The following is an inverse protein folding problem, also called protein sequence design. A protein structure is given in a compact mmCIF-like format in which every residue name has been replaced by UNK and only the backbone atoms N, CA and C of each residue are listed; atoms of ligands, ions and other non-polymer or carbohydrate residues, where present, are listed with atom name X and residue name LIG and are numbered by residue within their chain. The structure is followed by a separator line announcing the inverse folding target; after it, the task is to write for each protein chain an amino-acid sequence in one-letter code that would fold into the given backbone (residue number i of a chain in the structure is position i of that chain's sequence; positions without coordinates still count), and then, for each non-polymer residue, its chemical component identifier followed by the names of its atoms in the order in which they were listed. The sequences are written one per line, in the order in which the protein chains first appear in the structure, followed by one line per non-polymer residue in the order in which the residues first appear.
data_IF_151367329916
#
_entry.id   IF_151367329916
#
_cell.length_a   1.000
_cell.length_b   1.000
_cell.length_c   1.000
_cell.angle_alpha   90.00
_cell.angle_beta   90.00
_cell.angle_gamma   90.00
#
_symmetry.space_group_name_H-M   'P 1'
#
loop_
_entity.id
_entity.type
_entity.pdbx_description
1 polymer ?
#
# COMPACT_ATOMS: atom_id res chain seq x y z
N UNK A 1 5.24 -35.50 -24.21
CA UNK A 1 5.45 -34.32 -23.48
C UNK A 1 4.77 -33.37 -23.93
N UNK A 2 3.74 -32.51 -23.16
CA UNK A 2 3.06 -31.44 -23.61
C UNK A 2 3.72 -30.35 -23.27
N UNK A 3 3.51 -29.29 -24.32
CA UNK A 3 4.53 -28.32 -24.04
C UNK A 3 4.34 -27.33 -23.25
N UNK A 4 4.45 -26.60 -22.03
CA UNK A 4 4.22 -25.87 -21.20
C UNK A 4 3.89 -24.62 -21.84
N UNK A 5 2.88 -24.17 -21.81
CA UNK A 5 2.23 -22.82 -22.51
C UNK A 5 2.71 -21.64 -21.55
N UNK A 6 3.66 -20.99 -21.65
CA UNK A 6 4.67 -19.51 -20.86
C UNK A 6 3.37 -18.84 -21.18
N UNK A 7 2.38 -18.63 -19.85
CA UNK A 7 1.89 -17.48 -20.01
C UNK A 7 2.76 -16.24 -19.11
N UNK A 8 3.01 -15.40 -20.05
CA UNK A 8 3.45 -14.26 -19.61
C UNK A 8 2.40 -13.50 -18.55
N UNK A 9 2.37 -13.37 -17.74
CA UNK A 9 1.26 -12.00 -16.85
C UNK A 9 1.40 -11.24 -16.90
N UNK A 10 0.55 -10.09 -17.69
CA UNK A 10 0.89 -8.93 -17.98
C UNK A 10 1.44 -8.18 -16.13
N UNK A 11 2.40 -7.51 -16.49
CA UNK A 11 2.53 -6.37 -15.42
C UNK A 11 2.07 -6.21 -14.29
N UNK A 12 1.36 -5.74 -13.27
CA UNK A 12 0.46 -5.16 -12.27
C UNK A 12 0.13 -4.19 -12.03
N UNK A 13 0.93 -3.12 -13.39
CA UNK A 13 1.08 -2.08 -12.91
C UNK A 13 -0.19 -1.77 -14.92
N UNK A 14 0.30 -2.70 -15.41
CA UNK A 14 -0.54 -2.24 -16.49
C UNK A 14 -1.38 -3.06 -16.34
N UNK A 15 -2.62 -4.17 -15.56
CA UNK A 15 -3.58 -4.42 -15.56
C UNK A 15 -4.32 -3.79 -14.76
N UNK A 16 -4.04 -2.90 -13.59
CA UNK A 16 -4.42 -1.06 -13.13
C UNK A 16 -4.79 -0.58 -13.75
N UNK A 17 -3.99 -0.32 -14.85
CA UNK A 17 -3.59 0.97 -15.95
C UNK A 17 -5.31 0.38 -16.45
N UNK A 18 -5.39 -0.75 -17.39
CA UNK A 18 -6.53 -1.18 -18.22
C UNK A 18 -7.68 -1.05 -17.56
N UNK A 19 -7.75 -1.63 -15.68
CA UNK A 19 -9.06 -1.02 -15.05
C UNK A 19 -9.16 0.14 -14.69
N UNK A 20 -8.20 0.96 -14.68
CA UNK A 20 -8.73 2.03 -14.64
C UNK A 20 -9.31 2.88 -15.82
N UNK A 21 -8.67 2.59 -17.13
CA UNK A 21 -9.16 3.31 -18.10
C UNK A 21 -10.84 2.21 -18.72
N UNK A 22 -11.11 1.06 -18.39
CA UNK A 22 -12.11 0.73 -18.00
C UNK A 22 -13.03 1.35 -18.07
N UNK A 23 -13.09 1.39 -16.13
CA UNK A 23 -14.05 2.27 -15.20
C UNK A 23 -14.40 3.67 -15.65
N UNK A 24 -13.02 4.47 -16.38
CA UNK A 24 -13.20 6.10 -16.80
C UNK A 24 -13.94 6.09 -17.82
N UNK A 25 -13.36 4.67 -19.28
CA UNK A 25 -14.52 4.60 -20.24
C UNK A 25 -16.19 4.77 -19.77
N UNK A 26 -16.54 3.44 -18.92
CA UNK A 26 -17.54 3.11 -18.30
C UNK A 26 -18.27 5.09 -17.84
N UNK A 27 -17.64 5.53 -17.15
CA UNK A 27 -17.93 6.36 -16.17
C UNK A 27 -18.62 7.25 -17.25
N UNK A 28 -17.11 7.90 -18.05
CA UNK A 28 -17.84 8.86 -19.09
C UNK A 28 -19.00 8.53 -20.37
N UNK A 29 -18.99 7.20 -20.31
CA UNK A 29 -20.21 6.76 -21.68
C UNK A 29 -21.11 6.80 -20.75
N UNK A 30 -21.58 6.56 -19.43
CA UNK A 30 -22.65 6.66 -18.50
C UNK A 30 -23.13 8.01 -17.98
N UNK A 31 -24.53 7.72 -17.37
CA UNK A 31 -25.06 8.98 -16.65
C UNK A 31 -25.24 8.22 -15.27
N UNK A 32 -24.05 8.56 -14.50
CA UNK A 32 -24.15 8.22 -13.04
C UNK A 32 -24.64 9.65 -12.08
N UNK A 33 -25.25 9.62 -11.39
CA UNK A 33 -25.82 10.58 -10.25
C UNK A 33 -25.51 9.68 -8.85
N UNK A 34 -25.48 11.27 -7.82
CA UNK A 34 -25.59 10.68 -6.81
C UNK A 34 -25.92 9.25 -6.56
N UNK A 35 -27.35 9.15 -6.39
CA UNK A 35 -28.27 8.42 -6.64
C UNK A 35 -28.29 6.60 -7.13
N UNK A 36 -27.27 6.85 -8.62
CA UNK A 36 -26.96 5.81 -8.76
C UNK A 36 -25.64 5.85 -9.73
N UNK A 37 -24.61 5.83 -8.66
CA UNK A 37 -23.19 6.09 -8.56
C UNK A 37 -22.52 4.87 -9.65
N UNK A 38 -21.69 4.69 -10.41
CA UNK A 38 -21.00 3.16 -10.77
C UNK A 38 -19.84 3.23 -9.76
N UNK A 39 -19.98 2.05 -9.18
CA UNK A 39 -18.99 1.43 -7.82
C UNK A 39 -18.09 0.51 -8.40
N UNK A 40 -17.42 0.29 -7.95
CA UNK A 40 -15.77 -0.38 -8.94
C UNK A 40 -15.02 -0.96 -7.65
N UNK A 41 -15.81 -2.25 -7.38
CA UNK A 41 -14.93 -3.05 -5.90
C UNK A 41 -13.40 -3.28 -6.24
N UNK A 42 -12.90 -3.10 -5.77
CA UNK A 42 -11.15 -3.92 -5.56
C UNK A 42 -10.68 -2.96 -7.01
N UNK A 43 -10.61 -2.21 -7.75
CA UNK A 43 -10.55 -1.65 -8.56
C UNK A 43 -9.03 -2.03 -8.96
N UNK A 44 -8.01 -1.50 -8.32
CA UNK A 44 -6.51 -2.09 -8.14
C UNK A 44 -6.07 -3.20 -8.15
N UNK A 45 -7.10 -4.17 -7.76
CA UNK A 45 -7.25 -5.52 -7.63
C UNK A 45 -6.20 -6.54 -6.93
N UNK A 46 -5.82 -5.49 -6.01
CA UNK A 46 -4.48 -5.84 -4.92
C UNK A 46 -5.30 -5.54 -3.28
N UNK A 47 -6.20 -4.33 -3.67
CA UNK A 47 -6.73 -4.72 -2.06
C UNK A 47 -8.66 -4.80 -2.68
N UNK A 48 -8.91 -5.61 -1.75
CA UNK A 48 -10.36 -6.27 -2.02
C UNK A 48 -11.22 -5.62 -0.70
N UNK A 49 -10.30 -4.50 0.25
CA UNK A 49 -10.98 -4.15 1.32
C UNK A 49 -11.13 -2.85 0.96
N UNK A 50 -11.65 -2.23 -0.27
CA UNK A 50 -11.49 -1.37 -1.06
C UNK A 50 -12.94 -1.07 -1.90
N UNK A 51 -13.13 0.10 -2.52
CA UNK A 51 -13.99 0.80 -3.37
C UNK A 51 -13.78 1.61 -4.34
N UNK A 52 -14.10 2.17 -5.51
CA UNK A 52 -13.75 3.49 -6.21
C UNK A 52 -15.29 3.72 -6.45
N UNK A 53 -15.57 4.64 -6.44
CA UNK A 53 -17.02 5.09 -6.36
C UNK A 53 -16.91 6.43 -7.49
N UNK A 54 -18.04 6.51 -8.53
CA UNK A 54 -17.67 7.45 -9.31
C UNK A 54 -19.20 7.85 -9.73
N UNK A 55 -19.27 9.31 -9.54
CA UNK A 55 -20.82 10.32 -10.29
C UNK A 55 -20.79 11.21 -10.37
N UNK A 56 -21.62 12.28 -10.68
CA UNK A 56 -21.51 13.63 -11.21
C UNK A 56 -22.32 14.18 -10.63
N UNK A 57 -22.54 15.49 -9.88
CA UNK A 57 -23.70 16.18 -9.44
C UNK A 57 -23.82 17.72 -10.45
N UNK A 58 -24.68 18.57 -10.68
CA UNK A 58 -24.86 19.69 -11.27
C UNK A 58 -23.87 21.03 -10.96
N UNK A 59 -23.94 20.90 -9.63
CA UNK A 59 -23.03 21.62 -9.22
C UNK A 59 -21.76 21.64 -8.31
N UNK A 60 -20.68 22.12 -8.31
CA UNK A 60 -19.51 21.72 -7.81
C UNK A 60 -19.98 21.62 -5.95
N UNK A 61 -19.41 20.46 -5.20
CA UNK A 61 -20.12 20.38 -3.93
C UNK A 61 -18.97 19.16 -3.04
N UNK A 62 -18.75 19.34 -1.99
CA UNK A 62 -18.19 18.76 -1.15
C UNK A 62 -18.99 17.25 -0.93
N UNK A 63 -18.41 16.15 -0.74
CA UNK A 63 -19.22 15.04 -0.15
C UNK A 63 -18.36 14.24 0.82
N UNK A 64 -19.09 13.88 1.66
CA UNK A 64 -18.10 12.95 2.43
C UNK A 64 -18.77 11.29 2.61
N UNK A 65 -18.17 10.91 2.66
CA UNK A 65 -18.24 9.10 2.04
C UNK A 65 -17.86 8.86 3.76
N UNK A 66 -18.87 7.75 4.18
CA UNK A 66 -19.38 7.02 5.41
C UNK A 66 -19.11 5.87 5.08
N UNK A 67 -17.81 4.72 6.06
CA UNK A 67 -18.26 3.44 5.74
C UNK A 67 -18.65 3.04 7.32
N UNK A 68 -20.25 2.70 7.88
CA UNK A 68 -20.43 2.49 8.77
C UNK A 68 -19.69 1.19 9.47
N UNK A 69 -19.86 1.32 10.83
CA UNK A 69 -19.09 0.46 11.76
C UNK A 69 -19.84 -0.69 12.07
N UNK A 70 -19.39 -1.73 12.16
CA UNK A 70 -20.35 -2.87 12.99
C UNK A 70 -20.76 -2.57 14.50
N UNK A 71 -19.81 -1.64 15.06
CA UNK A 71 -20.31 -0.28 15.88
C UNK A 71 -20.06 0.63 15.45
N UNK A 72 -20.76 2.06 16.00
CA UNK A 72 -20.41 3.33 15.84
C UNK A 72 -18.87 3.84 16.05
N UNK A 73 -18.12 3.06 16.82
CA UNK A 73 -17.23 3.05 16.94
C UNK A 73 -16.08 3.03 15.90
N UNK A 74 -16.41 1.85 14.85
CA UNK A 74 -15.72 1.21 13.87
C UNK A 74 -16.19 2.38 12.57
N UNK A 75 -16.96 3.41 12.21
CA UNK A 75 -17.60 4.42 11.68
C UNK A 75 -16.23 5.11 11.16
N UNK A 76 -15.59 4.85 10.16
CA UNK A 76 -15.29 5.77 9.29
C UNK A 76 -15.50 6.82 8.36
N UNK A 77 -14.79 8.08 7.91
CA UNK A 77 -15.56 9.11 7.31
C UNK A 77 -14.67 10.01 7.12
N UNK A 78 -14.55 10.21 5.73
CA UNK A 78 -13.81 11.47 5.17
C UNK A 78 -14.63 12.33 4.27
N UNK A 79 -14.02 13.47 4.19
CA UNK A 79 -14.93 14.90 3.48
C UNK A 79 -13.56 15.43 2.43
N UNK A 80 -14.20 14.90 0.66
CA UNK A 80 -13.86 15.40 -0.20
C UNK A 80 -13.88 16.53 -0.60
N UNK A 81 -13.10 17.48 -1.40
CA UNK A 81 -13.29 18.70 -1.64
C UNK A 81 -14.40 18.79 -2.65
N UNK A 82 -14.51 19.86 -2.89
CA UNK A 82 -15.73 20.75 -3.97
C UNK A 82 -15.47 19.94 -5.51
N UNK A 83 -16.05 19.35 -6.12
CA UNK A 83 -16.14 19.05 -7.13
C UNK A 83 -17.64 19.05 -8.24
N UNK A 84 -17.95 18.68 -9.29
CA UNK A 84 -18.89 18.35 -10.07
C UNK A 84 -18.67 16.68 -10.74
N UNK A 85 -17.27 16.54 -10.56
CA UNK A 85 -17.19 15.11 -11.10
C UNK A 85 -16.53 14.00 -9.94
N UNK A 86 -16.94 13.32 -9.39
CA UNK A 86 -16.79 12.69 -7.97
C UNK A 86 -16.18 10.98 -8.41
N UNK A 87 -14.54 10.84 -8.22
CA UNK A 87 -14.07 9.71 -8.13
C UNK A 87 -13.50 9.30 -6.78
N UNK A 88 -14.32 8.90 -5.49
CA UNK A 88 -13.88 8.87 -4.61
C UNK A 88 -13.45 7.58 -3.75
N UNK A 89 -12.32 6.79 -3.65
CA UNK A 89 -11.63 6.11 -2.71
C UNK A 89 -13.32 5.66 -1.52
N UNK A 90 -13.25 4.99 -1.45
CA UNK A 90 -14.05 4.03 -0.25
C UNK A 90 -13.45 2.96 0.74
N UNK A 91 -13.21 3.83 1.40
CA UNK A 91 -12.01 2.89 2.45
C UNK A 91 -11.74 2.15 3.66
N UNK A 92 -11.40 0.90 4.19
CA UNK A 92 -11.87 0.50 5.43
C UNK A 92 -13.66 0.11 5.43
N UNK A 93 -13.54 -0.91 4.22
CA UNK A 93 -14.60 -2.07 4.24
C UNK A 93 -13.85 -3.03 4.94
N UNK A 94 -15.13 -3.70 5.86
CA UNK A 94 -14.44 -4.94 6.74
C UNK A 94 -14.53 -6.59 5.55
N UNK A 95 -13.75 -7.34 6.38
CA UNK A 95 -13.44 -8.54 5.22
C UNK A 95 -14.64 -9.48 5.68
N UNK A 96 -15.19 -9.84 4.15
CA UNK A 96 -16.54 -11.10 4.57
C UNK A 96 -17.88 -10.49 4.81
N UNK A 97 -18.25 -9.41 4.42
CA UNK A 97 -19.07 -8.36 4.84
C UNK A 97 -19.97 -7.93 4.45
N UNK A 98 -21.09 -7.65 4.63
CA UNK A 98 -22.00 -6.54 3.72
C UNK A 98 -21.72 -4.98 4.10
N UNK A 99 -21.08 -3.87 3.84
CA UNK A 99 -20.67 -2.92 4.05
C UNK A 99 -21.87 -2.20 4.01
N UNK A 100 -22.28 -1.27 4.86
CA UNK A 100 -22.86 -0.25 4.42
C UNK A 100 -22.26 1.23 4.37
N UNK A 101 -22.38 2.17 2.97
CA UNK A 101 -21.80 3.08 3.09
C UNK A 101 -22.19 3.94 2.61
N UNK A 102 -22.51 5.39 3.24
CA UNK A 102 -22.61 6.44 2.69
C UNK A 102 -22.48 7.80 1.97
N UNK A 103 -22.76 7.89 1.03
CA UNK A 103 -22.31 9.00 -0.21
C UNK A 103 -23.33 9.88 0.70
N UNK A 104 -22.63 11.19 1.21
CA UNK A 104 -23.45 12.61 1.43
C UNK A 104 -22.85 13.80 0.78
N UNK A 105 -23.57 14.50 0.13
CA UNK A 105 -23.43 16.14 -0.25
C UNK A 105 -23.39 16.75 0.81
N UNK A 106 -22.94 17.99 0.75
CA UNK A 106 -22.39 19.10 1.44
C UNK A 106 -24.34 19.84 1.82
N UNK A 107 -24.99 19.51 0.66
CA UNK A 107 -26.38 20.35 0.74
C UNK A 107 -27.70 19.24 1.27
N UNK A 108 -27.23 18.41 2.39
CA UNK A 108 -27.90 17.24 2.47
C UNK A 108 -28.38 15.93 2.21
N UNK A 109 -28.48 15.64 0.63
CA UNK A 109 -28.62 14.59 -0.33
C UNK A 109 -27.31 13.46 -0.07
N UNK A 110 -28.00 12.31 0.14
CA UNK A 110 -27.21 11.30 0.43
C UNK A 110 -27.90 10.04 -0.63
N UNK A 111 -26.60 8.69 -0.79
CA UNK A 111 -27.48 7.24 -1.31
C UNK A 111 -26.22 6.53 0.20
N UNK A 112 -27.08 5.95 0.25
CA UNK A 112 -26.71 4.30 0.85
C UNK A 112 -26.03 3.48 0.04
N UNK A 113 -25.39 2.52 0.06
CA UNK A 113 -24.49 1.59 -0.33
C UNK A 113 -24.82 0.25 0.03
N UNK A 114 -24.53 -0.87 -0.26
CA UNK A 114 -24.33 -2.10 -0.13
C UNK A 114 -23.34 -2.95 -0.91
N UNK A 115 -21.91 -2.76 -0.15
CA UNK A 115 -20.38 -2.95 -0.61
C UNK A 115 -20.38 -4.50 -0.17
N UNK A 116 -19.97 -5.59 -0.88
CA UNK A 116 -20.26 -7.13 -0.26
C UNK A 116 -18.88 -6.94 -0.07
N UNK A 117 -17.67 -7.81 0.24
CA UNK A 117 -16.64 -8.00 0.26
C UNK A 117 -16.10 -9.46 0.84
N UNK A 118 -14.86 -9.66 -0.04
CA UNK A 118 -15.13 -11.64 0.40
C UNK A 118 -14.19 -11.58 1.29
N UNK A 119 -14.20 -12.92 1.97
CA UNK A 119 -13.69 -13.07 3.12
C UNK A 119 -11.93 -13.39 2.27
N UNK A 120 -11.27 -12.26 2.92
CA UNK A 120 -9.66 -12.21 2.59
C UNK A 120 -8.76 -13.07 3.56
N UNK A 121 -9.27 -13.46 4.48
CA UNK A 121 -8.71 -15.00 5.74
C UNK A 121 -8.73 -16.11 5.89
N UNK A 122 -10.24 -16.36 4.42
CA UNK A 122 -10.53 -17.92 4.68
C UNK A 122 -11.21 -18.39 6.28
N UNK A 123 -11.85 -17.38 6.94
CA UNK A 123 -12.16 -17.68 7.72
C UNK A 123 -11.61 -17.49 9.22
N UNK A 124 -10.11 -17.38 8.83
CA UNK A 124 -8.95 -17.46 9.86
C UNK A 124 -8.98 -15.74 10.15
N UNK A 125 -8.96 -14.87 10.69
CA UNK A 125 -8.67 -13.19 11.35
C UNK A 125 -7.54 -14.32 12.01
N UNK A 126 -6.31 -13.05 11.68
CA UNK A 126 -4.64 -13.54 12.34
C UNK A 126 -5.19 -12.75 13.73
N UNK A 127 -5.66 -11.89 13.99
CA UNK A 127 -6.06 -11.01 15.27
C UNK A 127 -6.70 -12.22 16.19
N UNK A 128 -6.12 -12.61 17.41
CA UNK A 128 -6.46 -13.31 18.34
C UNK A 128 -7.16 -13.11 19.34
N UNK A 129 -6.76 -11.94 19.67
CA UNK A 129 -7.28 -11.02 20.44
C UNK A 129 -7.02 -9.28 20.39
N UNK A 130 -7.31 -8.31 20.77
CA UNK A 130 -7.39 -6.98 20.49
C UNK A 130 -7.59 -6.47 21.81
N UNK A 131 -6.46 -5.59 22.86
CA UNK A 131 -6.65 -4.94 24.06
C UNK A 131 -6.27 -3.45 23.84
N UNK A 132 -7.12 -2.47 23.54
CA UNK A 132 -7.55 -1.51 23.31
C UNK A 132 -8.71 -1.17 23.44
N UNK A 133 -8.84 -0.32 23.53
CA UNK A 133 -10.45 0.67 23.80
C UNK A 133 -10.59 1.73 22.18
N UNK A 134 -11.86 1.35 22.02
CA UNK A 134 -12.06 3.01 20.65
C UNK A 134 -11.64 4.08 20.78
N UNK A 135 -11.47 4.57 22.24
CA UNK A 135 -11.06 6.15 22.81
C UNK A 135 -9.15 5.93 22.16
N UNK A 136 -8.64 5.13 22.07
CA UNK A 136 -7.10 4.84 21.35
C UNK A 136 -7.19 5.55 20.27
N UNK A 137 -7.61 4.38 19.58
CA UNK A 137 -7.71 4.27 18.24
C UNK A 137 -8.78 4.76 17.24
N UNK A 138 -10.33 5.17 17.59
CA UNK A 138 -11.21 5.71 17.48
C UNK A 138 -11.33 5.21 15.96
N UNK A 139 -11.02 6.26 14.84
CA UNK A 139 -11.46 5.56 13.17
C UNK A 139 -10.00 5.32 12.50
N UNK A 140 -9.21 4.91 13.37
CA UNK A 140 -7.80 4.83 13.25
C UNK A 140 -7.70 3.25 13.06
N UNK A 141 -6.70 2.51 12.61
CA UNK A 141 -6.21 1.16 12.18
C UNK A 141 -4.73 0.87 12.59
N UNK A 142 -4.51 -0.18 13.09
CA UNK A 142 -2.92 -0.82 13.10
C UNK A 142 -2.62 -1.08 11.54
N UNK A 143 -1.87 -0.57 11.48
CA UNK A 143 -0.88 -1.50 10.01
C UNK A 143 -0.02 -2.47 10.27
N UNK A 144 -0.22 -3.54 9.78
CA UNK A 144 0.38 -5.19 10.07
C UNK A 144 1.23 -5.49 9.08
N UNK A 145 2.90 -5.61 8.96
CA UNK A 145 3.76 -5.93 7.84
C UNK A 145 3.87 -7.14 8.63
N UNK A 146 3.36 -8.56 8.20
CA UNK A 146 4.02 -9.52 8.45
C UNK A 146 5.41 -10.02 7.69
N UNK A 147 5.81 -11.18 8.41
CA UNK A 147 6.76 -11.97 7.54
C UNK A 147 6.51 -12.78 6.65
N UNK A 148 7.35 -12.95 6.03
CA UNK A 148 7.07 -12.93 3.97
C UNK A 148 5.95 -14.49 4.50
N UNK A 149 5.11 -14.16 3.02
CA UNK A 149 3.63 -14.90 2.83
C UNK A 149 2.32 -14.68 3.70
N UNK A 150 2.35 -13.69 4.14
CA UNK A 150 1.18 -13.27 5.00
C UNK A 150 0.70 -11.88 4.01
N UNK A 151 -0.84 -11.82 4.74
CA UNK A 151 -1.12 -10.57 3.90
C UNK A 151 -1.15 -9.38 4.96
N UNK A 152 -0.43 -8.57 4.03
CA UNK A 152 -0.59 -6.83 4.71
C UNK A 152 -1.63 -6.53 4.98
N UNK A 153 -1.92 -6.13 6.48
CA UNK A 153 -3.57 -5.88 6.60
C UNK A 153 -3.25 -4.57 7.70
N UNK A 154 -4.61 -3.90 7.98
CA UNK A 154 -4.90 -2.84 8.88
C UNK A 154 -6.09 -3.57 9.36
N UNK A 155 -5.96 -3.00 10.83
CA UNK A 155 -6.88 -3.87 12.14
C UNK A 155 -7.42 -2.42 12.51
N UNK A 156 -8.85 -2.46 13.17
CA UNK A 156 -9.43 -1.42 13.77
C UNK A 156 -9.66 -1.67 15.22
N UNK A 157 -9.83 -0.73 16.00
CA UNK A 157 -10.20 -1.78 17.56
C UNK A 157 -10.77 -2.73 18.44
N UNK A 158 -11.33 -3.43 17.34
CA UNK A 158 -11.94 -4.40 17.70
C UNK A 158 -11.15 -5.71 16.84
N UNK A 159 -9.96 -5.71 16.28
CA UNK A 159 -9.27 -6.27 15.84
C UNK A 159 -9.91 -6.62 14.23
N UNK A 160 -10.65 -6.33 14.02
CA UNK A 160 -11.48 -6.68 12.44
C UNK A 160 -10.29 -5.95 11.47
N UNK A 161 -10.46 -6.36 10.26
CA UNK A 161 -9.37 -6.02 9.23
C UNK A 161 -10.45 -4.88 8.72
N UNK A 162 -9.56 -4.04 7.73
CA UNK A 162 -10.44 -2.83 7.68
C UNK A 162 -9.49 -2.51 6.18
N UNK A 163 -8.48 -3.14 5.98
CA UNK A 163 -7.54 -3.09 5.10
C UNK A 163 -6.69 -3.87 4.44
N UNK A 164 -6.37 -4.73 3.29
CA UNK A 164 -5.21 -5.82 3.10
C UNK A 164 -4.88 -4.94 1.68
N UNK A 165 -3.29 -5.72 1.44
CA UNK A 165 -3.00 -6.11 0.45
C UNK A 165 -2.85 -7.55 0.12
N UNK A 166 -3.38 -7.84 -1.24
CA UNK A 166 -3.18 -9.52 -1.54
C UNK A 166 -2.40 -9.55 -2.38
N UNK A 167 -1.46 -8.77 -2.78
CA UNK A 167 -0.03 -9.01 -3.64
C UNK A 167 0.95 -9.64 -2.81
N UNK A 168 2.30 -10.31 -3.09
CA UNK A 168 3.34 -10.68 -2.62
C UNK A 168 3.76 -9.34 -2.13
N UNK A 169 3.98 -9.23 -0.93
CA UNK A 169 4.96 -8.25 -0.72
C UNK A 169 5.76 -8.65 0.55
N UNK A 170 6.79 -8.09 0.99
CA UNK A 170 7.85 -8.75 2.27
C UNK A 170 8.30 -7.16 2.26
N UNK A 171 8.43 -7.18 3.80
CA UNK A 171 9.30 -6.15 4.96
C UNK A 171 8.42 -5.01 5.05
N UNK A 172 8.13 -4.24 3.97
CA UNK A 172 8.11 -2.73 4.22
C UNK A 172 6.77 -2.30 4.17
N UNK A 173 6.32 -1.82 5.09
CA UNK A 173 4.97 -0.90 4.48
C UNK A 173 5.61 0.74 5.34
N UNK A 174 5.59 1.87 4.84
CA UNK A 174 5.99 2.96 4.85
C UNK A 174 5.04 4.10 4.34
N UNK A 175 4.22 5.18 5.43
CA UNK A 175 3.71 5.61 5.12
C UNK A 175 4.17 7.19 4.57
N UNK A 176 4.11 7.57 3.53
CA UNK A 176 4.72 8.76 2.74
C UNK A 176 3.83 9.58 3.73
N UNK A 177 4.50 11.54 3.12
CA UNK A 177 3.87 12.70 3.37
C UNK A 177 2.81 13.00 2.74
N UNK A 178 2.90 12.47 1.50
CA UNK A 178 1.46 13.02 0.71
C UNK A 178 0.32 11.54 0.82
N UNK A 179 0.22 10.74 1.94
CA UNK A 179 -0.91 9.68 2.45
C UNK A 179 -0.71 8.42 1.52
N UNK A 180 0.11 8.29 0.45
CA UNK A 180 0.50 7.38 0.02
C UNK A 180 1.68 6.28 0.37
N UNK A 181 1.65 5.29 0.34
CA UNK A 181 2.41 4.00 0.46
C UNK A 181 3.17 3.79 -0.17
N UNK A 182 4.81 3.58 0.89
CA UNK A 182 6.12 2.24 0.15
C UNK A 182 5.82 0.96 0.70
N UNK A 183 6.11 0.11 -0.56
CA UNK A 183 5.90 -1.57 -0.43
C UNK A 183 7.09 -2.02 -1.42
N UNK A 184 7.48 -3.13 -1.02
CA UNK A 184 8.23 -3.92 -1.85
C UNK A 184 7.50 -4.02 -3.28
N UNK A 185 7.91 -4.19 -4.08
CA UNK A 185 7.41 -4.90 -5.65
C UNK A 185 6.94 -6.27 -5.16
N UNK A 186 6.08 -6.93 -5.97
CA UNK A 186 5.60 -8.19 -5.90
C UNK A 186 6.49 -9.08 -6.50
N UNK A 187 7.80 -8.62 -7.18
CA UNK A 187 9.03 -9.54 -8.24
C UNK A 187 10.12 -9.38 -7.15
N UNK A 188 10.17 -10.88 -7.06
CA UNK A 188 11.12 -11.43 -6.10
C UNK A 188 12.70 -11.28 -7.36
N UNK A 189 13.87 -10.60 -6.70
CA UNK A 189 15.11 -10.64 -7.45
C UNK A 189 15.92 -12.15 -7.10
N UNK A 190 16.14 -12.24 -5.87
CA UNK A 190 17.27 -12.81 -5.02
C UNK A 190 16.30 -13.44 -3.89
N UNK A 191 16.34 -15.30 -3.74
CA UNK A 191 15.81 -15.40 -2.45
C UNK A 191 16.67 -14.99 -1.30
N UNK A 192 16.23 -15.15 0.01
CA UNK A 192 14.94 -14.97 0.29
C UNK A 192 13.90 -14.47 0.34
N UNK A 193 14.03 -13.06 0.26
CA UNK A 193 13.19 -11.88 0.36
C UNK A 193 13.32 -10.40 -0.51
N UNK A 194 14.58 -10.37 -1.49
CA UNK A 194 15.10 -9.07 -2.12
C UNK A 194 14.02 -8.88 -3.17
N UNK A 195 13.19 -7.93 -3.06
CA UNK A 195 12.04 -7.55 -3.88
C UNK A 195 12.66 -6.35 -5.42
N UNK A 196 12.49 -6.57 -6.26
CA UNK A 196 13.08 -6.16 -7.40
C UNK A 196 13.19 -4.43 -7.45
N UNK A 197 12.55 -4.15 -6.31
CA UNK A 197 12.64 -2.54 -5.75
C UNK A 197 11.22 -2.20 -5.14
N UNK A 198 10.87 -1.36 -5.23
CA UNK A 198 9.66 -0.41 -4.52
C UNK A 198 8.44 -0.29 -5.26
N UNK A 199 7.27 -0.26 -4.43
CA UNK A 199 5.99 0.40 -5.08
C UNK A 199 5.66 1.71 -4.62
N UNK A 200 5.03 2.61 -4.89
CA UNK A 200 4.49 3.61 -4.23
C UNK A 200 3.23 3.96 -4.62
N UNK A 201 1.79 3.19 -3.40
CA UNK A 201 1.13 3.23 -4.03
C UNK A 201 -0.22 3.97 -3.31
N UNK A 202 -1.46 4.02 -3.46
CA UNK A 202 -2.38 4.59 -2.83
C UNK A 202 -3.28 3.52 -2.05
N UNK A 203 -3.80 3.84 -0.69
CA UNK A 203 -4.66 3.19 0.29
C UNK A 203 -5.48 2.12 -0.90
N UNK A 204 -6.21 2.49 -2.06
CA UNK A 204 -6.59 1.73 -3.06
C UNK A 204 -5.97 0.63 -3.05
N UNK A 205 -4.73 0.65 -3.17
CA UNK A 205 -4.12 -0.02 -3.91
C UNK A 205 -3.32 0.79 -5.39
N UNK A 206 -3.48 1.61 -5.71
CA UNK A 206 -3.29 2.08 -7.11
C UNK A 206 -1.86 2.20 -6.87
N UNK A 207 -1.41 1.67 -8.30
CA UNK A 207 0.50 1.99 -8.22
C UNK A 207 0.56 3.43 -8.96
N UNK A 208 1.30 4.10 -8.20
CA UNK A 208 1.76 5.37 -9.29
C UNK A 208 3.07 5.26 -9.69
N UNK A 209 4.05 4.88 -8.80
CA UNK A 209 5.28 4.88 -9.07
C UNK A 209 5.70 3.05 -8.87
N UNK A 210 6.71 3.02 -9.89
CA UNK A 210 7.86 2.32 -9.47
C UNK A 210 9.65 2.04 -9.38
N UNK A 211 9.64 2.22 -8.03
CA UNK A 211 11.96 2.29 -8.08
C UNK A 211 12.30 1.23 -8.45
N UNK A 212 12.72 1.05 -9.68
CA UNK A 212 13.64 -0.68 -9.69
C UNK A 212 15.19 -0.12 -9.67
N UNK A 213 15.56 -1.24 -8.50
CA UNK A 213 16.88 -1.32 -7.43
C UNK A 213 17.57 -2.18 -8.57
N UNK A 214 19.03 -2.04 -9.06
CA UNK A 214 19.69 -3.18 -9.60
C UNK A 214 20.01 -4.11 -8.46
N UNK A 215 20.16 -3.94 -7.20
CA UNK A 215 20.89 -4.60 -6.51
C UNK A 215 19.35 -5.39 -5.30
N UNK A 216 18.25 -4.52 -6.27
CA UNK A 216 16.81 -4.78 -5.27
C UNK A 216 16.69 -4.59 -3.84
N UNK A 217 15.38 -4.14 -3.54
CA UNK A 217 15.13 -3.57 -1.79
C UNK A 217 14.95 -4.79 -0.84
N UNK A 218 15.59 -4.25 0.22
CA UNK A 218 14.98 -4.74 1.40
C UNK A 218 14.85 -4.41 2.97
N UNK A 219 14.16 -4.76 3.78
CA UNK A 219 14.31 -4.54 4.66
C UNK A 219 12.99 -2.92 5.39
N UNK A 220 13.95 -1.69 4.74
CA UNK A 220 13.66 -0.57 5.05
C UNK A 220 13.53 0.58 3.74
N UNK A 221 12.74 1.44 3.73
CA UNK A 221 13.05 2.41 2.77
C UNK A 221 12.47 3.69 3.19
N UNK A 222 12.86 4.75 3.81
CA UNK A 222 12.32 6.19 4.32
C UNK A 222 12.22 6.98 3.57
N UNK A 223 11.09 8.36 3.68
CA UNK A 223 11.25 9.49 2.65
C UNK A 223 11.87 10.44 3.70
N UNK A 224 12.78 10.81 2.77
CA UNK A 224 13.44 12.42 3.61
C UNK A 224 12.60 13.70 3.49
N UNK A 225 13.42 14.69 3.94
CA UNK A 225 12.97 16.02 3.98
C UNK A 225 12.38 16.65 3.10
N UNK A 226 13.18 16.26 1.39
CA UNK A 226 12.82 16.90 0.22
C UNK A 226 11.96 15.89 -0.66
N UNK A 227 11.74 14.80 0.15
CA UNK A 227 10.92 14.29 -0.75
C UNK A 227 11.43 12.74 -1.82
N UNK A 228 12.82 12.48 -1.26
CA UNK A 228 13.81 11.58 -1.78
C UNK A 228 13.63 10.88 -0.91
N UNK A 229 14.28 9.23 -1.72
CA UNK A 229 13.97 8.21 -0.93
C UNK A 229 15.00 7.66 -0.57
N UNK A 230 15.43 7.45 0.43
CA UNK A 230 16.62 6.35 1.31
C UNK A 230 16.00 4.90 1.00
N UNK A 231 16.54 4.07 0.56
CA UNK A 231 16.32 2.63 0.20
C UNK A 231 17.59 1.57 0.49
N UNK A 232 17.33 0.76 1.92
CA UNK A 232 18.38 -0.38 1.53
C UNK A 232 18.58 -1.57 0.64
N UNK A 233 19.76 -1.85 0.19
CA UNK A 233 19.80 -2.38 -1.45
C UNK A 233 21.22 -3.19 -1.22
N UNK A 234 21.47 -3.80 -1.94
CA UNK A 234 23.38 -4.45 -2.54
C UNK A 234 23.36 -4.66 -3.32
N UNK A 235 24.58 -5.16 -3.64
CA UNK A 235 25.80 -4.81 -4.93
C UNK A 235 25.55 -6.46 -5.14
N UNK A 236 24.72 -6.91 -6.66
CA UNK A 236 24.74 -8.26 -7.10
C UNK A 236 25.91 -8.56 -7.57
N UNK A 237 27.12 -7.68 -8.07
CA UNK A 237 28.26 -8.66 -8.25
C UNK A 237 29.37 -8.57 -7.12
N UNK A 238 28.66 -8.79 -5.89
CA UNK A 238 29.69 -8.94 -4.94
C UNK A 238 29.12 -10.16 -4.44
N UNK A 239 29.78 -10.57 -3.38
CA UNK A 239 29.44 -12.05 -2.41
C UNK A 239 28.74 -11.53 -1.61
N UNK A 240 28.74 -9.99 -0.56
CA UNK A 240 28.11 -9.64 0.63
C UNK A 240 26.92 -9.51 0.21
N UNK A 241 26.03 -9.07 1.27
CA UNK A 241 24.76 -8.71 1.30
C UNK A 241 24.00 -7.87 2.49
N UNK A 242 23.27 -7.31 2.20
CA UNK A 242 22.57 -5.94 2.92
C UNK A 242 23.53 -4.45 3.14
N UNK A 243 24.17 -4.47 2.95
CA UNK A 243 25.66 -3.40 3.33
C UNK A 243 25.61 -2.41 2.22
N UNK A 244 24.60 -2.40 1.52
CA UNK A 244 24.14 -0.71 1.16
C UNK A 244 23.17 -0.09 1.22
N UNK A 245 23.21 1.39 0.99
CA UNK A 245 22.22 2.38 0.96
C UNK A 245 22.02 3.11 -0.20
N UNK A 246 20.86 3.45 -0.93
CA UNK A 246 21.13 4.27 -1.90
C UNK A 246 19.85 5.36 -1.95
N UNK A 247 19.86 6.70 -2.61
CA UNK A 247 19.17 7.89 -2.82
C UNK A 247 18.21 7.92 -3.78
N UNK A 248 17.36 8.05 -3.73
CA UNK A 248 16.23 7.65 -4.86
C UNK A 248 16.02 9.11 -5.59
N UNK A 249 15.66 9.34 -6.79
CA UNK A 249 15.02 10.72 -6.54
C UNK A 249 13.60 10.43 -6.72
N UNK A 250 12.62 10.77 -6.29
CA UNK A 250 11.30 10.49 -6.20
C UNK A 250 10.64 10.47 -7.43
N UNK A 251 10.75 11.60 -7.99
CA UNK A 251 10.02 12.04 -9.45
C UNK A 251 10.72 11.26 -10.47
N UNK A 252 11.96 10.83 -10.22
CA UNK A 252 12.53 10.38 -11.93
C UNK A 252 12.71 8.66 -11.51
N UNK A 253 12.83 8.19 -10.40
CA UNK A 253 13.39 7.00 -10.10
C UNK A 253 14.65 6.60 -10.01
N UNK A 254 15.44 7.51 -10.45
CA UNK A 254 16.79 7.73 -10.36
C UNK A 254 17.77 7.78 -8.93
N UNK A 255 18.96 7.15 -9.55
CA UNK A 255 19.62 6.91 -8.08
C UNK A 255 20.47 8.00 -8.17
N UNK A 256 20.00 8.69 -6.85
CA UNK A 256 20.89 10.01 -6.72
C UNK A 256 22.49 9.89 -6.17
N UNK A 257 21.91 9.14 -5.17
CA UNK A 257 23.86 8.67 -4.27
C UNK A 257 23.56 7.07 -3.83
N UNK A 258 24.49 6.03 -3.80
CA UNK A 258 25.26 5.19 -2.88
C UNK A 258 26.19 5.38 -1.80
N UNK A 259 25.62 4.19 -0.98
CA UNK A 259 26.97 4.51 0.13
C UNK A 259 26.93 2.41 -0.16
N UNK A 260 28.37 2.14 -0.62
CA UNK A 260 28.91 0.71 0.30
C UNK A 260 29.52 1.06 1.63
N UNK A 261 28.42 0.18 2.17
CA UNK A 261 29.50 0.53 3.71
C UNK A 261 30.73 -0.29 3.58
N UNK A 262 31.10 -1.27 3.12
CA UNK A 262 32.58 -2.00 2.28
C UNK A 262 33.48 -0.55 2.44
N UNK A 263 32.89 0.31 1.90
CA UNK A 263 34.41 1.62 1.56
C UNK A 263 34.80 2.30 3.16
N UNK A 264 33.99 2.61 4.07
CA UNK A 264 34.32 2.80 5.18
C UNK A 264 33.99 2.21 6.45
N UNK A 265 33.65 0.78 6.14
CA UNK A 265 33.09 0.47 7.50
C UNK A 265 34.28 -1.29 7.30
N UNK A 266 34.85 -1.69 8.38
CA UNK A 266 35.64 -2.84 8.15
C UNK A 266 34.50 -4.34 8.57
N UNK A 267 34.60 -5.19 7.37
CA UNK A 267 34.19 -6.47 7.45
C UNK A 267 34.69 -6.70 8.70
N UNK A 268 33.58 -7.78 9.54
CA UNK A 268 33.76 -8.63 10.54
C UNK A 268 34.10 -7.34 11.79
N UNK A 269 33.90 -6.44 11.83
CA UNK A 269 34.04 -5.50 13.03
C UNK A 269 32.34 -5.60 14.00
N UNK A 270 32.44 -6.12 15.21
CA UNK A 270 31.19 -5.90 15.72
C UNK A 270 29.99 -6.89 15.00
N UNK A 271 30.50 -8.32 14.33
CA UNK A 271 29.53 -9.24 14.24
C UNK A 271 29.08 -9.96 15.53
N UNK A 272 27.69 -10.05 15.32
CA UNK A 272 27.59 -11.11 15.69
C UNK A 272 27.56 -12.99 15.61
N UNK A 273 27.53 -13.68 16.58
CA UNK A 273 27.59 -14.96 16.43
C UNK A 273 27.05 -15.59 15.22
N UNK A 274 25.92 -15.02 15.31
CA UNK A 274 24.90 -15.32 14.11
C UNK A 274 24.82 -14.69 12.92
N UNK A 275 25.74 -14.30 12.37
CA UNK A 275 25.87 -13.53 11.20
C UNK A 275 27.12 -14.32 10.37
N UNK A 276 27.12 -14.79 9.02
CA UNK A 276 27.41 -15.10 8.24
C UNK A 276 28.83 -14.22 7.94
N UNK A 277 29.85 -14.53 7.40
CA UNK A 277 31.08 -13.79 5.89
C UNK A 277 30.81 -13.02 5.20
N UNK A 278 29.26 -13.72 4.18
CA UNK A 278 28.43 -12.89 3.13
C UNK A 278 27.50 -11.47 4.06
N UNK A 279 26.79 -12.16 5.24
CA UNK A 279 26.05 -11.65 5.74
C UNK A 279 26.72 -10.85 7.17
N UNK A 280 27.90 -9.63 6.85
CA UNK A 280 28.54 -9.20 7.70
C UNK A 280 28.00 -8.38 8.22
N UNK A 281 27.17 -7.00 8.17
CA UNK A 281 26.68 -5.88 8.54
C UNK A 281 24.98 -6.26 9.26
N UNK A 282 24.77 -7.14 8.62
CA UNK A 282 23.18 -7.24 8.63
C UNK A 282 22.00 -5.76 8.67
N UNK A 283 22.60 -5.09 7.71
CA UNK A 283 21.34 -3.86 7.62
C UNK A 283 20.10 -3.79 7.30
N UNK A 284 19.06 -3.80 8.38
CA UNK A 284 17.83 -4.34 8.43
C UNK A 284 16.71 -2.64 8.65
N UNK A 285 17.65 -1.73 8.88
CA UNK A 285 16.87 -0.59 9.29
C UNK A 285 17.91 1.15 8.73
N UNK A 286 17.35 1.93 8.24
CA UNK A 286 17.97 3.45 7.82
C UNK A 286 17.29 4.54 8.36
N UNK A 287 17.91 5.36 9.08
CA UNK A 287 17.39 6.42 9.94
C UNK A 287 17.71 7.50 8.99
N UNK A 288 16.73 8.77 8.94
CA UNK A 288 17.14 10.13 8.36
C UNK A 288 16.41 10.97 9.26
N UNK A 289 17.69 11.98 10.28
CA UNK A 289 17.42 12.96 10.29
C UNK A 289 17.29 14.59 10.07
N UNK A 290 16.07 14.70 10.00
CA UNK A 290 15.64 15.94 9.23
C UNK A 290 16.21 17.14 9.94
N UNK A 291 16.86 17.14 11.10
CA UNK A 291 17.03 18.54 11.57
C UNK A 291 18.54 18.71 11.20
N UNK A 292 19.24 17.75 10.90
CA UNK A 292 20.81 17.46 10.75
C UNK A 292 21.14 17.43 9.52
N UNK A 293 20.06 16.98 8.53
CA UNK A 293 20.29 16.24 7.28
C UNK A 293 21.32 15.41 7.52
N UNK A 294 21.33 14.42 7.83
CA UNK A 294 21.90 13.47 7.91
C UNK A 294 21.49 12.00 8.41
#
# INVERSE_FOLDING_TARGET
MAGAEYRFEKHLIVQQAEAERAMLNTFHQGEYTLEHPLVCHNLYLINPLSAVVAFRTEEAVAVTVTVFGKAKQGTISHTFPRAKEHILPVLGLYSGYKNQVEIREYRGRSVRLEIETPDVFDGKNPVYSMDTTPEYLQDQCIFLSPSANEVFAAFDYAGDARWCLTTPCVFDLKRLKNGNVLIGTNRLIRMPYYMSGLYEISLCGKIYREYRLPGGSHHDAIEQKDGNILCLTQDLTTETVEDMCVLIDRETGEILKSWDYKTFLQPGLGKSGSWSERDWFHNNAVWYDENTDS
#
